data_IF_515017840610
#
_entry.id   IF_515017840610
#
_cell.length_a   1.000
_cell.length_b   1.000
_cell.length_c   1.000
_cell.angle_alpha   90.00
_cell.angle_beta   90.00
_cell.angle_gamma   90.00
#
_symmetry.space_group_name_H-M   'P 1'
#
loop_
_entity.id
_entity.type
_entity.pdbx_description
1 polymer ?
#
# COMPACT_ATOMS: atom_id res chain seq x y z
N UNK A 1 17.82 12.94 16.89
CA UNK A 1 17.54 12.44 15.30
C UNK A 1 17.14 13.70 14.10
N UNK A 2 17.73 13.71 13.18
CA UNK A 2 17.09 14.25 12.55
C UNK A 2 16.69 13.82 11.26
N UNK A 3 15.27 14.28 11.18
CA UNK A 3 14.33 13.37 9.41
C UNK A 3 15.55 13.59 8.42
N UNK A 4 15.78 12.12 8.27
CA UNK A 4 16.08 11.94 6.47
C UNK A 4 15.11 12.37 5.95
N UNK A 5 15.13 13.92 5.18
CA UNK A 5 14.74 13.81 3.97
C UNK A 5 15.07 13.15 2.37
N UNK A 6 14.29 12.09 2.69
CA UNK A 6 13.52 11.42 1.42
C UNK A 6 12.64 11.87 0.16
N UNK A 7 13.01 12.89 0.09
CA UNK A 7 12.08 13.87 -0.46
C UNK A 7 12.29 13.80 -2.05
N UNK A 8 13.65 12.84 -2.70
CA UNK A 8 14.09 12.50 -3.85
C UNK A 8 12.96 11.75 -4.85
N UNK A 9 12.83 10.53 -3.60
CA UNK A 9 12.14 9.28 -4.21
C UNK A 9 10.69 9.75 -3.80
N UNK A 10 10.03 10.29 -4.66
CA UNK A 10 8.32 10.14 -4.07
C UNK A 10 7.82 10.76 -5.03
N UNK A 11 6.64 9.48 -5.39
CA UNK A 11 5.55 10.02 -6.29
C UNK A 11 4.92 11.11 -6.84
N UNK A 12 5.24 12.26 -7.69
CA UNK A 12 4.79 13.55 -7.81
C UNK A 12 3.50 13.54 -8.58
N UNK A 13 2.70 14.68 -8.19
CA UNK A 13 1.46 14.55 -8.85
C UNK A 13 1.30 14.98 -10.45
N UNK A 14 2.48 15.03 -11.32
CA UNK A 14 3.34 15.20 -12.40
C UNK A 14 3.50 13.90 -13.13
N UNK A 15 3.54 12.58 -11.97
CA UNK A 15 4.30 11.42 -12.22
C UNK A 15 3.32 10.86 -13.31
N UNK A 16 3.26 10.14 -14.46
CA UNK A 16 2.28 9.31 -15.02
C UNK A 16 1.72 8.47 -14.60
N UNK A 17 0.55 7.85 -14.55
CA UNK A 17 -0.07 6.61 -14.32
C UNK A 17 0.44 5.30 -14.26
N UNK A 18 0.34 4.51 -13.91
CA UNK A 18 0.88 3.01 -14.13
C UNK A 18 0.77 2.39 -15.05
N UNK A 19 -0.71 2.99 -15.03
CA UNK A 19 -1.54 2.21 -16.86
C UNK A 19 -0.74 3.07 -17.86
N UNK A 20 -0.33 4.01 -17.61
CA UNK A 20 0.74 4.72 -18.83
C UNK A 20 1.63 4.31 -18.91
N UNK A 21 2.52 3.93 -18.11
CA UNK A 21 3.63 3.70 -17.96
C UNK A 21 3.39 2.11 -18.69
N UNK A 22 3.02 1.50 -18.21
CA UNK A 22 2.50 -0.08 -18.76
C UNK A 22 1.77 -0.04 -20.45
N UNK A 23 1.07 0.77 -20.85
CA UNK A 23 0.69 1.35 -22.12
C UNK A 23 2.31 1.57 -23.14
N UNK A 24 2.62 2.36 -22.38
CA UNK A 24 4.31 3.01 -22.66
C UNK A 24 5.30 1.55 -23.06
N UNK A 25 5.49 0.50 -21.97
CA UNK A 25 6.23 -0.16 -22.04
C UNK A 25 5.39 -1.76 -23.01
N UNK A 26 4.17 -1.29 -23.56
CA UNK A 26 3.44 -2.04 -24.88
C UNK A 26 3.58 -1.28 -25.98
N UNK A 27 4.08 -0.31 -26.34
CA UNK A 27 4.21 0.39 -27.94
C UNK A 27 2.37 1.10 -27.56
N UNK A 28 1.57 0.96 -27.16
CA UNK A 28 -0.19 1.08 -27.21
C UNK A 28 -0.40 2.50 -27.10
N UNK A 29 0.74 3.66 -26.90
CA UNK A 29 0.52 5.06 -26.64
C UNK A 29 0.92 5.78 -28.26
N UNK A 30 0.14 7.00 -28.56
CA UNK A 30 0.56 7.32 -29.40
C UNK A 30 1.98 8.09 -29.63
N UNK A 31 2.38 8.18 -30.64
CA UNK A 31 4.47 8.90 -30.53
C UNK A 31 4.47 10.19 -29.80
N UNK A 32 2.97 11.02 -29.72
CA UNK A 32 3.55 11.78 -28.94
C UNK A 32 3.26 11.73 -27.08
N UNK A 33 2.33 10.93 -26.55
CA UNK A 33 2.19 10.54 -25.70
C UNK A 33 3.42 9.53 -24.96
N UNK A 34 4.00 9.18 -25.89
CA UNK A 34 5.15 8.06 -25.97
C UNK A 34 6.61 9.21 -25.19
N UNK A 35 6.76 10.02 -26.15
CA UNK A 35 7.80 11.05 -26.18
C UNK A 35 7.49 11.96 -24.87
N UNK A 36 6.98 12.05 -24.03
CA UNK A 36 5.82 12.51 -23.30
C UNK A 36 7.03 11.89 -22.07
N UNK A 37 6.15 10.92 -22.21
CA UNK A 37 6.76 10.00 -21.14
C UNK A 37 8.46 9.59 -20.85
N UNK A 38 8.88 9.49 -22.10
CA UNK A 38 10.16 9.36 -22.30
C UNK A 38 11.00 10.27 -21.52
N UNK A 39 10.22 11.44 -22.05
CA UNK A 39 11.03 13.16 -21.02
C UNK A 39 11.23 12.99 -19.92
N UNK A 40 9.38 12.21 -19.00
CA UNK A 40 9.38 12.20 -17.44
C UNK A 40 10.41 11.49 -17.06
N UNK A 41 10.33 9.92 -17.64
CA UNK A 41 11.06 8.85 -17.30
C UNK A 41 12.62 9.19 -17.29
N UNK A 42 13.30 10.02 -18.14
CA UNK A 42 14.27 10.60 -17.61
C UNK A 42 14.74 11.33 -16.94
N UNK A 43 14.11 12.11 -16.18
CA UNK A 43 13.88 13.36 -15.20
C UNK A 43 13.57 13.15 -14.00
N UNK A 44 12.47 11.82 -13.52
CA UNK A 44 11.97 11.03 -12.39
C UNK A 44 12.43 9.83 -12.20
N UNK A 45 13.62 10.24 -11.07
CA UNK A 45 14.03 8.46 -10.20
C UNK A 45 12.53 7.51 -10.09
N UNK A 46 11.80 7.82 -9.73
CA UNK A 46 10.88 7.32 -9.03
C UNK A 46 10.67 6.62 -10.23
N UNK A 47 9.92 7.20 -11.60
CA UNK A 47 8.96 6.08 -12.59
C UNK A 47 9.99 5.50 -13.54
N UNK A 48 11.47 6.06 -13.54
CA UNK A 48 12.34 5.32 -14.28
C UNK A 48 12.64 3.96 -13.34
N UNK A 49 12.41 4.11 -11.51
CA UNK A 49 12.83 2.69 -11.05
C UNK A 49 11.27 1.64 -11.02
N UNK A 50 10.25 2.48 -11.61
CA UNK A 50 8.79 1.86 -11.51
C UNK A 50 8.87 1.24 -13.19
N UNK A 51 8.97 1.59 -14.37
CA UNK A 51 9.10 1.39 -15.52
C UNK A 51 10.05 0.01 -15.50
N UNK A 52 11.28 0.02 -14.70
CA UNK A 52 12.27 -0.85 -14.75
C UNK A 52 11.24 -2.24 -13.77
N UNK A 53 10.90 -1.73 -12.87
CA UNK A 53 9.94 -2.85 -12.40
C UNK A 53 8.97 -3.61 -12.87
N UNK A 54 8.26 -2.83 -13.72
CA UNK A 54 7.00 -2.80 -14.42
C UNK A 54 7.47 -4.30 -16.10
N UNK A 55 8.86 -3.58 -16.02
CA UNK A 55 9.44 -4.32 -17.65
C UNK A 55 10.54 -5.59 -16.88
N UNK A 56 10.91 -6.01 -15.78
CA UNK A 56 11.20 -6.81 -14.85
C UNK A 56 9.80 -8.06 -14.55
N UNK A 57 8.79 -7.06 -14.31
CA UNK A 57 7.71 -8.12 -13.44
C UNK A 57 6.49 -7.60 -14.26
N UNK A 58 6.08 -8.27 -15.55
CA UNK A 58 4.81 -7.45 -16.28
C UNK A 58 3.80 -8.49 -15.19
N UNK A 59 2.65 -7.11 -14.82
CA UNK A 59 1.50 -7.76 -14.34
C UNK A 59 0.70 -8.89 -15.12
N UNK A 60 0.76 -9.73 -14.51
CA UNK A 60 0.14 -11.06 -15.39
C UNK A 60 -1.86 -10.77 -15.57
N UNK A 61 -1.75 -10.59 -16.78
CA UNK A 61 -3.32 -10.56 -16.76
C UNK A 61 -4.41 -11.32 -15.62
N UNK A 62 -4.84 -11.44 -15.15
CA UNK A 62 -5.89 -12.00 -13.93
C UNK A 62 -6.61 -12.98 -15.01
N UNK A 63 -6.48 -13.34 -15.08
CA UNK A 63 -6.90 -15.47 -16.55
C UNK A 63 -7.38 -15.90 -14.90
N UNK A 64 -8.53 -16.60 -15.34
CA UNK A 64 -9.68 -17.52 -14.37
C UNK A 64 -8.66 -18.50 -13.91
N UNK A 65 -7.35 -18.93 -14.32
CA UNK A 65 -6.55 -20.08 -14.06
C UNK A 65 -4.78 -19.13 -13.27
N UNK A 66 -5.16 -18.52 -12.90
CA UNK A 66 -4.30 -17.56 -12.25
C UNK A 66 -4.56 -17.80 -10.48
N UNK A 67 -3.67 -19.27 -10.28
CA UNK A 67 -3.21 -19.24 -9.00
C UNK A 67 -2.12 -18.55 -7.82
N UNK A 68 -2.73 -17.48 -7.98
CA UNK A 68 -2.54 -16.20 -7.32
C UNK A 68 -2.79 -16.22 -5.96
N UNK A 69 -2.28 -17.61 -4.79
CA UNK A 69 -2.66 -17.70 -3.52
C UNK A 69 -3.28 -16.52 -2.68
N UNK A 70 -4.62 -15.95 -2.84
CA UNK A 70 -5.14 -15.23 -1.81
C UNK A 70 -4.33 -15.38 -0.40
N UNK A 71 -3.45 -14.42 -0.04
CA UNK A 71 -2.60 -14.99 1.10
C UNK A 71 -3.95 -13.47 2.19
N UNK A 72 -4.63 -14.10 2.52
CA UNK A 72 -5.75 -13.50 3.51
C UNK A 72 -5.04 -12.23 4.44
N UNK A 73 -5.07 -10.75 4.44
CA UNK A 73 -4.69 -10.52 5.29
C UNK A 73 -4.33 -10.96 7.31
N UNK A 74 -3.47 -10.97 7.97
CA UNK A 74 -3.86 -11.86 9.05
C UNK A 74 -4.82 -10.91 10.08
N UNK A 75 -5.49 -11.52 10.65
CA UNK A 75 -6.17 -10.87 11.52
C UNK A 75 -6.13 -9.37 12.53
N UNK A 76 -5.09 -9.71 12.98
CA UNK A 76 -4.42 -8.57 14.04
C UNK A 76 -4.10 -7.40 12.97
N UNK A 77 -3.23 -7.72 12.07
CA UNK A 77 -2.87 -6.75 11.11
C UNK A 77 -4.19 -5.40 10.45
N UNK A 78 -5.29 -6.63 10.42
CA UNK A 78 -6.75 -6.06 10.02
C UNK A 78 -6.91 -5.27 10.70
N UNK A 79 -6.83 -5.78 12.27
CA UNK A 79 -7.74 -4.99 13.27
C UNK A 79 -7.34 -4.22 13.48
N UNK A 80 -5.52 -3.69 13.72
CA UNK A 80 -4.59 -2.95 13.91
C UNK A 80 -5.00 -1.56 12.99
N UNK A 81 -5.09 -1.91 11.28
CA UNK A 81 -5.78 -1.01 10.31
C UNK A 81 -6.47 -0.29 10.38
N UNK A 82 -7.43 -0.89 11.01
CA UNK A 82 -8.88 -0.44 10.86
C UNK A 82 -8.96 0.54 11.84
N UNK A 83 -7.87 0.18 13.25
CA UNK A 83 -8.00 1.47 14.55
C UNK A 83 -7.60 2.11 14.15
N UNK A 84 -6.59 2.17 13.12
CA UNK A 84 -5.35 3.53 12.51
C UNK A 84 -6.06 4.24 11.63
N UNK A 85 -7.31 3.76 10.81
CA UNK A 85 -7.73 4.42 9.63
C UNK A 85 -8.97 4.94 10.11
N UNK A 86 -9.79 4.29 11.22
CA UNK A 86 -10.99 5.64 11.84
C UNK A 86 -10.91 6.47 11.79
N UNK A 87 -11.59 7.48 11.32
CA UNK A 87 -11.80 8.82 11.43
C UNK A 87 -11.92 9.12 12.91
N UNK A 88 -10.89 10.17 13.38
CA UNK A 88 -11.41 10.46 14.95
C UNK A 88 -12.64 11.00 15.08
N UNK A 89 -13.63 11.38 14.14
CA UNK A 89 -15.08 11.58 14.28
C UNK A 89 -15.69 10.53 14.74
N UNK A 90 -15.50 9.30 15.23
CA UNK A 90 -15.98 8.08 15.54
C UNK A 90 -15.72 7.54 17.57
N UNK A 91 -14.51 8.42 17.96
CA UNK A 91 -14.63 8.23 18.91
C UNK A 91 -14.98 8.66 20.14
N UNK A 92 -16.15 9.67 20.14
CA UNK A 92 -17.18 9.82 20.91
C UNK A 92 -18.23 8.69 21.54
N UNK A 93 -18.42 7.94 20.95
CA UNK A 93 -19.76 7.14 21.04
C UNK A 93 -19.19 5.49 21.33
N UNK A 94 -18.05 4.79 21.83
CA UNK A 94 -17.49 3.93 21.87
C UNK A 94 -16.46 4.00 22.94
N UNK A 95 -15.68 5.20 23.72
CA UNK A 95 -15.41 5.41 24.99
C UNK A 95 -15.69 4.81 26.21
N UNK A 96 -17.54 4.80 26.42
CA UNK A 96 -17.76 4.38 27.77
C UNK A 96 -18.05 2.68 27.86
N UNK A 97 -17.33 1.52 26.40
CA UNK A 97 -17.56 0.33 26.99
C UNK A 97 -15.86 -0.35 26.96
N UNK A 98 -14.88 0.24 27.73
CA UNK A 98 -14.02 -0.08 27.71
C UNK A 98 -13.23 0.17 29.16
N UNK A 99 -13.88 -0.34 30.40
CA UNK A 99 -13.66 0.17 30.99
C UNK A 99 -14.05 -0.63 32.10
N UNK A 100 -13.85 -2.21 31.47
CA UNK A 100 -14.24 -3.42 32.24
C UNK A 100 -12.84 -4.62 32.51
N UNK A 101 -11.43 -3.88 32.11
CA UNK A 101 -10.64 -4.99 32.62
C UNK A 101 -10.26 -4.44 34.16
N UNK A 102 -11.62 -4.37 34.95
CA UNK A 102 -10.82 -4.05 36.22
C UNK A 102 -10.77 -5.28 36.74
N UNK A 103 -9.75 -5.70 37.11
CA UNK A 103 -9.34 -7.07 38.57
C UNK A 103 -10.47 -7.83 38.81
N UNK A 104 -10.25 -9.06 38.50
CA UNK A 104 -10.17 -10.82 39.04
C UNK A 104 -9.22 -11.15 39.22
N UNK A 105 -7.53 -11.34 39.24
CA UNK A 105 -6.79 -11.86 39.60
C UNK A 105 -6.60 -12.56 40.80
N UNK A 106 -7.57 -13.49 41.32
CA UNK A 106 -6.85 -14.61 42.02
C UNK A 106 -7.61 -15.95 42.20
N UNK A 107 -7.22 -17.17 42.21
CA UNK A 107 -7.41 -18.39 42.40
C UNK A 107 -7.39 -19.31 41.02
N UNK A 108 -5.94 -20.09 40.91
CA UNK A 108 -5.72 -21.05 40.66
C UNK A 108 -5.32 -21.38 42.25
N UNK A 109 -5.80 -22.28 42.39
CA UNK A 109 -4.68 -23.31 43.27
C UNK A 109 -5.87 -24.44 43.88
N UNK A 110 -5.79 -25.56 42.86
CA UNK A 110 -6.47 -26.71 42.96
C UNK A 110 -5.63 -27.63 42.68
N UNK A 111 -4.86 -28.90 43.33
CA UNK A 111 -4.67 -29.67 43.34
C UNK A 111 -2.94 -29.45 43.84
N UNK A 112 -2.73 -30.38 44.96
CA UNK A 112 -2.26 -31.54 45.54
C UNK A 112 -2.57 -32.01 47.14
#
# INVERSE_FOLDING_TARGET
MRPFKTAAFCKQRTCPSTDALLSYINDALSPEEGAEIAKHVSTCDFCGAELHLLKRFPPKSRTAADNCQQNPIPLYLRIYAERQLRPEAELVVSRSHLLEFSEHDSLILLET
#
